data_IF_075576526040
#
_entry.id   IF_075576526040
#
_cell.length_a   1.000
_cell.length_b   1.000
_cell.length_c   1.000
_cell.angle_alpha   90.00
_cell.angle_beta   90.00
_cell.angle_gamma   90.00
#
_symmetry.space_group_name_H-M   'P 1'
#
loop_
_entity.id
_entity.type
_entity.pdbx_description
1 polymer ?
#
# COMPACT_ATOMS: atom_id res chain seq x y z
N UNK A 1 7.57 10.82 16.47
CA UNK A 1 7.43 9.66 15.33
C UNK A 1 7.66 8.39 16.22
N UNK A 2 6.77 7.81 15.86
CA UNK A 2 7.32 6.54 16.55
C UNK A 2 7.51 4.91 15.50
N UNK A 3 8.04 4.17 15.03
CA UNK A 3 7.87 2.87 14.91
C UNK A 3 6.96 1.93 15.19
N UNK A 4 6.08 1.31 14.36
CA UNK A 4 5.12 0.64 14.46
C UNK A 4 5.71 -0.52 13.38
N UNK A 5 5.31 -1.97 13.97
CA UNK A 5 5.34 -3.63 13.04
C UNK A 5 3.81 -4.12 13.05
N UNK A 6 3.17 -3.70 12.04
CA UNK A 6 1.50 -4.55 12.43
C UNK A 6 1.99 -5.67 11.60
N UNK A 7 1.84 -6.99 12.54
CA UNK A 7 1.84 -8.44 12.08
C UNK A 7 1.59 -8.85 10.27
N UNK A 8 0.53 -7.85 9.72
CA UNK A 8 -0.43 -8.48 8.41
C UNK A 8 -0.65 -7.38 8.11
N UNK A 9 -1.14 -6.98 6.69
CA UNK A 9 -1.83 -6.52 5.83
C UNK A 9 -3.39 -6.01 6.32
N UNK A 10 -3.35 -7.38 6.90
CA UNK A 10 -5.03 -7.79 7.55
C UNK A 10 -5.50 -6.34 8.57
N UNK A 11 -4.19 -6.37 9.66
CA UNK A 11 -4.59 -5.21 10.24
C UNK A 11 -4.48 -3.72 10.46
N UNK A 12 -4.15 -3.50 9.01
CA UNK A 12 -4.26 -2.22 8.05
C UNK A 12 -5.51 -2.20 7.53
N UNK A 13 -6.45 -3.01 7.41
CA UNK A 13 -7.64 -3.20 7.20
C UNK A 13 -8.37 -2.87 8.16
N UNK A 14 -8.07 -3.62 9.38
CA UNK A 14 -8.87 -2.76 10.60
C UNK A 14 -8.80 -1.70 11.55
N UNK A 15 -7.89 -0.68 10.87
CA UNK A 15 -7.44 0.28 11.50
C UNK A 15 -8.10 1.50 10.56
N UNK A 16 -8.65 2.23 11.00
CA UNK A 16 -9.39 3.53 10.58
C UNK A 16 -8.81 4.14 9.55
N UNK A 17 -7.83 3.96 8.56
CA UNK A 17 -6.75 4.51 7.35
C UNK A 17 -7.88 5.15 6.37
N UNK A 18 -7.26 6.80 6.64
CA UNK A 18 -7.72 7.44 5.55
C UNK A 18 -6.87 7.73 4.89
N UNK A 19 -7.29 6.88 3.70
CA UNK A 19 -6.39 6.99 2.74
C UNK A 19 -6.35 7.81 1.55
N UNK A 20 -7.33 9.32 2.11
CA UNK A 20 -7.71 10.41 0.96
C UNK A 20 -7.41 11.54 1.69
N UNK A 21 -6.57 12.54 1.68
CA UNK A 21 -6.32 13.87 2.04
C UNK A 21 -6.30 14.99 1.30
N UNK A 22 -6.83 16.30 1.43
CA UNK A 22 -7.27 17.28 0.03
C UNK A 22 -5.82 17.83 -0.13
N UNK A 23 -4.73 17.03 0.44
CA UNK A 23 -3.17 17.59 0.15
C UNK A 23 -2.46 16.56 -1.06
N UNK A 24 -3.28 15.52 -1.65
CA UNK A 24 -2.44 14.22 -2.23
C UNK A 24 -3.37 14.20 -3.19
N UNK A 25 -4.01 15.43 -3.84
CA UNK A 25 -4.91 15.98 -4.96
C UNK A 25 -4.09 15.28 -6.11
N UNK A 26 -5.02 14.74 -7.20
CA UNK A 26 -4.48 13.65 -7.88
C UNK A 26 -3.51 12.20 -8.10
N UNK A 27 -3.89 11.41 -7.31
CA UNK A 27 -3.02 10.37 -7.22
C UNK A 27 -2.59 9.81 -8.84
N UNK A 28 -0.94 9.73 -9.12
CA UNK A 28 -0.70 9.24 -10.01
C UNK A 28 -1.14 7.25 -9.96
N UNK A 29 -2.02 6.78 -10.29
CA UNK A 29 -3.18 5.92 -10.28
C UNK A 29 -2.18 4.94 -10.64
N UNK A 30 -1.64 4.09 -9.68
CA UNK A 30 -0.57 2.90 -10.73
C UNK A 30 -1.77 2.14 -11.68
N UNK A 31 -0.75 1.75 -12.88
CA UNK A 31 -0.89 1.12 -13.70
C UNK A 31 -1.34 -0.07 -13.11
N UNK A 32 -2.05 -1.36 -14.06
CA UNK A 32 -2.00 -2.76 -13.01
C UNK A 32 -0.82 -3.45 -13.52
N UNK A 33 0.17 -3.12 -14.21
CA UNK A 33 1.43 -3.25 -14.79
C UNK A 33 2.36 -2.63 -13.31
N UNK A 34 2.55 -1.64 -12.86
CA UNK A 34 3.17 -1.09 -11.71
C UNK A 34 2.76 -2.16 -10.33
N UNK A 35 1.08 -1.96 -10.20
CA UNK A 35 0.76 -2.88 -9.14
C UNK A 35 1.02 -4.55 -9.27
N UNK A 36 1.05 -5.37 -9.85
CA UNK A 36 1.98 -6.47 -10.33
C UNK A 36 3.34 -6.96 -9.81
N UNK A 37 3.90 -5.41 -10.74
CA UNK A 37 5.40 -5.49 -10.20
C UNK A 37 5.55 -5.29 -9.13
N UNK A 38 5.30 -4.38 -8.16
CA UNK A 38 5.21 -4.16 -6.88
C UNK A 38 4.70 -5.18 -6.00
N UNK A 39 3.76 -6.32 -6.37
CA UNK A 39 3.09 -7.52 -5.27
C UNK A 39 4.73 -8.84 -5.48
N UNK A 40 4.45 -8.42 -6.59
CA UNK A 40 6.19 -9.58 -6.96
C UNK A 40 7.17 -8.95 -6.25
N UNK A 41 7.82 -7.76 -6.51
CA UNK A 41 8.66 -7.37 -5.35
C UNK A 41 8.44 -7.81 -3.77
N UNK A 42 7.59 -7.47 -3.59
CA UNK A 42 7.07 -7.21 -2.01
C UNK A 42 7.72 -9.44 -1.91
N UNK A 43 6.70 -10.09 -2.73
CA UNK A 43 6.81 -11.42 -2.57
C UNK A 43 8.32 -11.67 -2.13
N UNK A 44 8.62 -11.45 -3.63
CA UNK A 44 10.34 -11.94 -3.70
C UNK A 44 11.57 -11.47 -2.36
N UNK A 45 11.23 -10.50 -1.91
CA UNK A 45 11.98 -9.90 -0.64
C UNK A 45 11.37 -9.83 0.37
N UNK A 46 9.76 -10.30 0.39
CA UNK A 46 9.34 -10.40 1.58
C UNK A 46 9.44 -8.66 2.38
N UNK A 47 9.04 -8.02 2.11
CA UNK A 47 9.39 -6.27 2.11
C UNK A 47 8.55 -5.50 1.38
N UNK A 48 7.05 -5.14 1.91
CA UNK A 48 6.02 -4.07 1.45
C UNK A 48 6.94 -2.69 1.28
N UNK A 49 8.13 -2.32 1.62
CA UNK A 49 8.35 -1.05 2.25
C UNK A 49 7.59 -0.51 3.41
N UNK A 50 8.11 0.58 3.79
CA UNK A 50 7.76 1.63 4.93
C UNK A 50 6.44 2.13 4.81
N UNK A 51 5.68 2.85 5.29
CA UNK A 51 4.21 3.53 5.69
C UNK A 51 4.50 4.53 6.52
N UNK A 52 3.66 6.10 5.90
CA UNK A 52 4.24 7.51 6.96
C UNK A 52 2.57 7.39 7.41
N UNK A 53 2.29 7.02 8.29
CA UNK A 53 0.73 7.79 9.29
C UNK A 53 0.97 9.14 9.50
N UNK A 54 0.23 9.79 10.13
CA UNK A 54 -0.74 11.05 10.90
C UNK A 54 -1.41 9.78 11.72
N UNK A 55 -0.79 10.18 13.15
CA UNK A 55 -2.28 10.00 13.98
C UNK A 55 -2.93 11.01 14.28
N UNK A 56 -4.15 10.62 14.16
CA UNK A 56 -5.19 11.91 14.79
C UNK A 56 -6.12 10.91 15.63
N UNK A 57 -6.78 11.90 16.65
CA UNK A 57 -8.10 11.58 17.37
C UNK A 57 -9.19 12.18 16.73
N UNK A 58 -10.33 11.12 17.22
CA UNK A 58 -11.90 11.72 16.50
C UNK A 58 -12.24 11.94 18.03
N UNK A 59 -13.56 12.35 17.62
CA UNK A 59 -14.71 13.05 18.62
C UNK A 59 -15.26 11.81 19.42
N UNK A 60 -14.58 11.00 18.66
CA UNK A 60 -15.11 9.45 19.87
C UNK A 60 -14.17 9.23 20.89
N UNK A 61 -12.40 10.18 20.45
CA UNK A 61 -11.48 9.32 21.04
C UNK A 61 -10.63 8.22 20.37
N UNK A 62 -11.06 7.84 19.10
CA UNK A 62 -10.46 6.85 18.33
C UNK A 62 -9.85 7.11 17.65
N UNK A 63 -8.56 6.54 17.44
CA UNK A 63 -7.23 6.78 16.59
C UNK A 63 -8.06 6.31 15.17
N UNK A 64 -7.61 7.69 14.24
CA UNK A 64 -7.61 7.86 12.79
C UNK A 64 -6.09 7.82 12.13
N UNK A 65 -5.94 6.75 11.49
CA UNK A 65 -4.06 6.89 10.26
C UNK A 65 -4.61 7.60 9.49
N UNK A 66 -4.18 8.99 9.20
CA UNK A 66 -3.89 9.42 7.90
C UNK A 66 -2.93 8.86 7.42
N UNK A 67 -2.84 8.76 5.83
CA UNK A 67 -1.41 7.74 5.21
C UNK A 67 -0.83 9.17 4.46
N UNK A 68 0.26 9.50 4.81
CA UNK A 68 0.96 10.48 4.46
C UNK A 68 2.10 9.60 3.28
N UNK A 69 2.51 8.57 3.29
CA UNK A 69 3.11 8.27 1.94
C UNK A 69 2.59 6.81 2.16
N UNK A 70 2.56 6.22 0.90
CA UNK A 70 2.82 4.62 0.30
C UNK A 70 1.42 4.78 -0.16
N UNK A 71 0.37 5.28 -0.27
CA UNK A 71 -1.15 4.91 -0.24
C UNK A 71 -0.90 4.13 -1.91
N UNK A 72 -0.67 4.38 -2.91
CA UNK A 72 -0.11 3.30 -3.93
C UNK A 72 0.18 1.96 -3.78
N UNK A 73 1.11 1.86 -3.05
CA UNK A 73 1.47 0.46 -2.29
C UNK A 73 0.59 -0.36 -1.71
N UNK A 74 -0.05 0.54 -0.59
CA UNK A 74 -0.95 0.24 0.60
C UNK A 74 -2.16 -0.15 -0.46
N UNK A 75 -2.86 0.53 -1.43
CA UNK A 75 -4.06 -0.28 -2.10
C UNK A 75 -3.55 -1.43 -2.85
N UNK A 76 -2.60 -1.57 -3.49
CA UNK A 76 -2.21 -2.75 -4.28
C UNK A 76 -2.10 -3.72 -3.69
N UNK A 77 -1.76 -3.91 -2.30
CA UNK A 77 -1.89 -5.01 -1.01
C UNK A 77 -3.07 -5.14 -0.70
N UNK A 78 -4.08 -4.42 -0.55
CA UNK A 78 -5.66 -4.18 0.09
C UNK A 78 -6.11 -5.15 -1.30
N UNK A 79 -6.15 -4.54 -2.26
CA UNK A 79 -6.88 -5.24 -3.44
C UNK A 79 -6.24 -6.54 -4.18
N UNK A 80 -4.92 -6.70 -3.72
CA UNK A 80 -4.00 -8.51 -4.10
C UNK A 80 -4.89 -9.61 -3.02
N UNK A 81 -5.54 -8.67 -1.57
CA UNK A 81 -5.47 -9.89 -0.78
C UNK A 81 -6.66 -10.14 -0.89
N UNK A 82 -7.99 -8.65 -1.14
CA UNK A 82 -9.29 -8.97 -1.58
C UNK A 82 -9.44 -10.10 -3.04
N UNK A 83 -8.26 -10.17 -3.68
CA UNK A 83 -8.92 -11.21 -4.60
C UNK A 83 -9.15 -10.09 -5.87
N UNK A 84 -9.05 -9.04 -5.72
CA UNK A 84 -9.31 -8.14 -7.05
C UNK A 84 -8.97 -8.95 -8.62
N UNK A 85 -9.75 -8.96 -9.45
CA UNK A 85 -10.02 -9.97 -11.02
C UNK A 85 -8.45 -9.81 -11.14
N UNK A 86 -7.82 -8.20 -11.44
CA UNK A 86 -6.95 -7.42 -12.33
C UNK A 86 -5.71 -8.15 -12.16
N UNK A 87 -5.40 -8.64 -11.03
CA UNK A 87 -3.38 -9.12 -11.32
C UNK A 87 -3.58 -10.04 -11.68
N UNK A 88 -3.11 -9.88 -13.31
CA UNK A 88 -3.11 -10.67 -14.63
C UNK A 88 -2.35 -12.32 -13.93
N UNK A 89 -1.71 -12.17 -13.30
CA UNK A 89 -0.80 -13.54 -12.32
C UNK A 89 -1.83 -14.19 -11.93
N UNK A 90 -3.57 -14.13 -11.02
CA UNK A 90 -3.72 -14.66 -10.35
C UNK A 90 -4.78 -15.60 -11.27
N UNK A 91 -4.69 -15.08 -12.65
CA UNK A 91 -5.42 -16.23 -13.62
C UNK A 91 -4.97 -17.05 -14.60
N UNK A 92 -5.15 -18.11 -15.06
CA UNK A 92 -4.50 -18.86 -16.42
C UNK A 92 -5.45 -18.86 -16.89
N UNK A 93 -4.93 -19.38 -18.52
CA UNK A 93 -6.21 -19.91 -19.54
C UNK A 93 -6.42 -20.95 -19.12
N UNK A 94 -7.68 -22.03 -19.06
CA UNK A 94 -8.24 -22.95 -19.16
C UNK A 94 -7.79 -23.80 -20.24
N UNK A 95 -7.02 -24.81 -19.93
CA UNK A 95 -6.38 -25.52 -21.25
C UNK A 95 -8.26 -25.89 -22.09
N UNK A 96 -9.06 -26.21 -21.61
CA UNK A 96 -10.52 -27.11 -22.28
C UNK A 96 -11.40 -26.21 -22.06
N UNK A 97 -11.73 -24.62 -22.17
CA UNK A 97 -12.10 -23.70 -22.22
C UNK A 97 -11.33 -22.55 -22.54
N UNK A 98 -12.30 -21.68 -23.19
CA UNK A 98 -12.15 -19.73 -22.92
C UNK A 98 -12.41 -19.58 -21.94
N UNK A 99 -12.55 -19.92 -20.53
CA UNK A 99 -12.69 -19.43 -19.16
C UNK A 99 -11.66 -18.99 -18.65
N UNK A 100 -10.93 -18.20 -18.09
CA UNK A 100 -9.70 -18.07 -17.15
C UNK A 100 -10.32 -18.57 -15.85
N UNK A 101 -9.37 -19.44 -15.48
CA UNK A 101 -9.20 -20.17 -14.07
C UNK A 101 -8.32 -19.64 -12.98
N UNK A 102 -8.85 -19.70 -11.77
CA UNK A 102 -7.42 -19.66 -11.04
C UNK A 102 -6.45 -20.19 -10.83
N UNK A 103 -4.92 -19.46 -11.08
CA UNK A 103 -3.75 -20.11 -11.23
C UNK A 103 -4.15 -20.98 -9.42
N UNK A 104 -3.36 -22.61 -9.86
CA UNK A 104 -3.20 -22.98 -8.54
C UNK A 104 -2.71 -22.66 -7.37
N UNK A 105 -1.71 -21.34 -7.09
CA UNK A 105 -1.23 -21.08 -6.26
C UNK A 105 -1.69 -19.30 -5.67
N UNK A 106 -2.66 -19.28 -6.52
CA UNK A 106 -3.09 -17.60 -6.07
C UNK A 106 -3.36 -17.82 -4.77
N UNK A 107 -4.23 -18.99 -3.90
CA UNK A 107 -4.63 -18.42 -2.31
C UNK A 107 -3.73 -18.68 -1.92
N UNK A 108 -2.40 -19.19 -1.89
CA UNK A 108 -1.30 -19.19 -1.17
C UNK A 108 -0.12 -18.30 -1.29
N UNK A 109 -0.47 -17.66 -2.38
CA UNK A 109 0.07 -16.22 -3.04
C UNK A 109 -0.21 -15.15 -1.87
N UNK A 110 -1.89 -15.42 -2.17
CA UNK A 110 -2.68 -14.24 -1.52
C UNK A 110 -1.94 -14.07 -0.15
N UNK A 111 -1.76 -15.33 0.91
CA UNK A 111 -1.97 -16.11 2.08
C UNK A 111 -0.32 -15.35 2.42
N UNK A 112 0.19 -15.23 1.55
CA UNK A 112 1.63 -15.05 1.35
C UNK A 112 2.24 -13.33 1.50
N UNK A 113 1.44 -12.43 1.10
CA UNK A 113 1.07 -11.32 1.31
C UNK A 113 0.38 -10.83 2.61
N UNK A 114 -0.99 -11.64 3.16
CA UNK A 114 -1.71 -11.07 3.83
C UNK A 114 -0.74 -11.09 5.26
N UNK A 115 0.14 -12.01 5.76
CA UNK A 115 1.09 -12.34 6.27
C UNK A 115 2.38 -11.78 6.34
N UNK A 116 3.10 -11.49 5.23
CA UNK A 116 4.00 -10.19 5.52
C UNK A 116 3.52 -9.00 6.92
N UNK A 117 5.32 -8.63 7.50
CA UNK A 117 4.67 -7.60 8.37
C UNK A 117 4.57 -6.37 7.51
N UNK A 118 3.74 -5.27 8.31
CA UNK A 118 4.44 -3.94 7.51
C UNK A 118 4.24 -2.72 8.76
N UNK A 119 5.75 -2.45 7.70
CA UNK A 119 6.56 -1.33 9.04
C UNK A 119 5.76 0.12 8.68
N UNK A 120 5.36 0.49 9.78
CA UNK A 120 4.86 1.34 9.89
C UNK A 120 5.87 3.09 10.64
N UNK A 121 5.83 4.20 10.29
CA UNK A 121 6.35 5.46 11.00
C UNK A 121 4.97 6.16 11.36
N UNK A 122 4.81 6.49 12.21
CA UNK A 122 3.41 7.03 13.20
C UNK A 122 3.68 8.66 13.65
N UNK A 123 3.18 9.59 13.17
CA UNK A 123 3.31 10.83 13.65
C UNK A 123 2.20 11.27 14.41
N UNK A 124 2.39 11.04 15.53
CA UNK A 124 1.23 11.92 16.41
C UNK A 124 0.72 13.17 16.77
N UNK A 125 -0.28 13.72 16.40
CA UNK A 125 -0.22 15.44 16.71
C UNK A 125 0.24 16.28 15.81
N UNK A 126 0.40 15.86 14.49
CA UNK A 126 0.94 16.70 13.66
C UNK A 126 0.08 17.70 13.07
N UNK A 127 0.63 18.73 12.68
CA UNK A 127 -0.57 20.02 11.50
C UNK A 127 -0.38 19.03 10.47
N UNK A 128 -1.83 19.72 9.51
CA UNK A 128 -1.76 19.24 8.15
C UNK A 128 -0.68 19.79 7.39
N UNK A 129 0.13 21.00 7.88
CA UNK A 129 1.23 21.52 7.17
C UNK A 129 2.44 20.69 6.97
N UNK A 130 2.71 20.30 8.66
CA UNK A 130 3.60 18.82 8.30
C UNK A 130 3.19 18.11 7.63
N UNK A 131 2.64 17.26 7.91
CA UNK A 131 1.89 16.30 6.91
C UNK A 131 2.56 16.59 5.50
N UNK A 132 1.86 17.63 5.10
CA UNK A 132 2.10 17.53 3.36
C UNK A 132 3.60 18.30 3.37
N UNK A 133 4.54 18.56 4.18
CA UNK A 133 6.18 18.82 4.08
C UNK A 133 6.87 17.26 4.50
N UNK A 134 6.51 16.28 4.68
CA UNK A 134 6.82 14.91 5.04
C UNK A 134 6.53 14.13 3.78
N UNK A 135 5.61 14.56 3.39
CA UNK A 135 4.97 13.63 2.03
C UNK A 135 5.86 14.56 0.55
N UNK A 136 5.81 16.15 0.99
CA UNK A 136 6.95 16.49 -0.51
C UNK A 136 8.52 15.65 0.03
N UNK A 137 9.23 15.63 1.12
CA UNK A 137 9.94 14.90 1.02
C UNK A 137 10.31 14.03 0.90
N UNK A 138 9.58 13.16 0.98
CA UNK A 138 9.50 11.57 1.01
C UNK A 138 9.52 11.59 -0.69
N UNK A 139 8.90 12.35 -1.17
CA UNK A 139 8.81 12.81 -3.21
C UNK A 139 10.10 13.32 -3.56
N UNK A 140 10.62 14.33 -3.07
CA UNK A 140 11.89 15.20 -3.50
C UNK A 140 12.69 14.64 -3.90
N UNK A 141 13.43 13.24 -3.50
CA UNK A 141 14.10 11.93 -3.78
C UNK A 141 14.44 11.43 -4.93
N UNK A 142 12.61 11.70 -5.88
CA UNK A 142 12.12 11.14 -6.98
C UNK A 142 12.98 12.02 -8.16
N UNK A 143 12.69 13.65 -7.70
CA UNK A 143 13.17 14.71 -8.73
C UNK A 143 14.32 15.41 -8.92
N UNK A 144 15.71 14.87 -7.79
CA UNK A 144 16.56 15.84 -8.02
C UNK A 144 17.63 14.95 -8.84
N UNK A 145 16.81 13.58 -9.43
CA UNK A 145 18.42 12.49 -10.60
C UNK A 145 17.70 12.60 -11.66
N UNK A 146 17.10 13.59 -12.54
CA UNK A 146 16.81 13.78 -13.83
C UNK A 146 17.17 14.77 -14.15
N UNK A 147 18.61 15.90 -14.19
CA UNK A 147 18.33 16.87 -14.54
C UNK A 147 20.04 17.06 -14.48
N UNK A 148 20.94 15.93 -13.97
CA UNK A 148 22.36 15.42 -14.65
C UNK A 148 22.91 14.30 -15.15
N UNK A 149 22.28 14.17 -16.02
CA UNK A 149 22.86 13.26 -17.33
C UNK A 149 23.15 13.58 -18.64
#
# INVERSE_FOLDING_TARGET
>A
MSTTELPGVAEIRANRILLDTGFQRDPSVWSQEMKDNYIDTCRKFSYTGSFQFAIQVDNTGAEIRICIDGKQRLLSLLEYTEGAPNTSRQWVNNPNSSQLVSHPYAITRRQRIEAMTVTCFEYHEISEETQKDIFRRSNLGATENLDEL
#
